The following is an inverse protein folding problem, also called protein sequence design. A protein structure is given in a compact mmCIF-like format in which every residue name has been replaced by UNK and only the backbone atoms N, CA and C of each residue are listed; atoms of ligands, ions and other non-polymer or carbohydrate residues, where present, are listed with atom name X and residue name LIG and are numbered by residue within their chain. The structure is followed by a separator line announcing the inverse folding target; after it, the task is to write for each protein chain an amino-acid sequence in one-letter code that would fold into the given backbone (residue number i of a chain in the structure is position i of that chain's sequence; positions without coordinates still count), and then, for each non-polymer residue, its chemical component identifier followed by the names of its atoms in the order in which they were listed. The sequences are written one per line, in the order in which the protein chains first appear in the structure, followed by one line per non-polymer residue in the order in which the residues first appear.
data_IF_426417573773
#
_entry.id   IF_426417573773
#
_cell.length_a   1.000
_cell.length_b   1.000
_cell.length_c   1.000
_cell.angle_alpha   90.00
_cell.angle_beta   90.00
_cell.angle_gamma   90.00
#
_symmetry.space_group_name_H-M   'P 1'
#
loop_
_entity.id
_entity.type
_entity.pdbx_description
1 polymer ?
#
# COMPACT_ATOMS: atom_id res chain seq x y z
N UNK A 1 -33.10 -6.52 -64.54
CA UNK A 1 -33.13 -8.09 -65.38
C UNK A 1 -33.27 -9.46 -63.78
N UNK A 2 -34.58 -9.71 -63.90
CA UNK A 2 -34.88 -10.92 -63.53
C UNK A 2 -34.78 -11.21 -61.88
N UNK A 3 -36.25 -10.87 -61.63
CA UNK A 3 -36.96 -11.76 -61.12
C UNK A 3 -36.85 -13.04 -60.18
N UNK A 4 -37.38 -13.37 -59.10
CA UNK A 4 -38.78 -13.93 -59.02
C UNK A 4 -38.99 -14.08 -57.00
N UNK A 5 -40.37 -13.70 -56.75
CA UNK A 5 -41.64 -14.78 -56.41
C UNK A 5 -41.34 -15.69 -55.54
N UNK A 6 -41.62 -15.41 -53.90
CA UNK A 6 -42.72 -15.53 -53.12
C UNK A 6 -44.06 -16.72 -53.52
N UNK A 7 -44.69 -17.01 -51.95
CA UNK A 7 -45.50 -18.31 -51.97
C UNK A 7 -45.55 -19.05 -50.73
N UNK A 8 -46.40 -19.45 -49.55
CA UNK A 8 -47.62 -19.30 -49.55
C UNK A 8 -47.62 -19.63 -47.68
N UNK A 9 -49.10 -18.85 -47.21
CA UNK A 9 -49.49 -19.28 -45.89
C UNK A 9 -49.80 -21.02 -45.88
N UNK A 10 -50.27 -21.12 -44.40
CA UNK A 10 -51.73 -21.84 -44.24
C UNK A 10 -51.94 -21.83 -42.73
N UNK A 11 -53.38 -21.80 -42.41
CA UNK A 11 -54.37 -21.69 -40.89
C UNK A 11 -54.67 -22.83 -40.41
N UNK A 12 -55.06 -22.07 -39.11
CA UNK A 12 -56.15 -22.66 -37.87
C UNK A 12 -56.51 -23.84 -38.14
N UNK A 13 -56.74 -25.07 -37.20
CA UNK A 13 -58.36 -25.71 -36.63
C UNK A 13 -58.27 -25.70 -35.18
N UNK A 14 -59.79 -25.51 -35.08
CA UNK A 14 -60.21 -25.46 -33.51
C UNK A 14 -61.37 -26.83 -33.36
N UNK A 15 -61.33 -27.20 -31.76
CA UNK A 15 -62.45 -27.81 -31.70
C UNK A 15 -62.22 -27.64 -30.59
N UNK A 16 -63.92 -27.99 -29.65
CA UNK A 16 -64.45 -27.39 -27.93
C UNK A 16 -64.83 -28.43 -27.30
N UNK A 17 -64.78 -28.28 -26.45
CA UNK A 17 -65.73 -28.77 -25.01
C UNK A 17 -65.72 -30.06 -24.59
N UNK A 18 -65.19 -30.27 -23.28
CA UNK A 18 -66.54 -30.87 -22.38
C UNK A 18 -66.12 -30.75 -20.96
N UNK A 19 -66.67 -30.38 -19.78
CA UNK A 19 -66.40 -30.46 -18.26
C UNK A 19 -67.27 -32.01 -17.55
N UNK A 20 -66.97 -32.56 -16.80
CA UNK A 20 -67.05 -32.42 -15.41
C UNK A 20 -66.25 -32.94 -14.55
N UNK A 21 -66.83 -33.47 -13.32
CA UNK A 21 -66.72 -32.52 -12.21
C UNK A 21 -66.19 -32.57 -11.01
N UNK A 22 -65.52 -32.09 -9.88
CA UNK A 22 -64.99 -31.73 -8.14
C UNK A 22 -64.89 -33.56 -7.84
N UNK A 23 -63.91 -33.17 -7.26
CA UNK A 23 -64.12 -33.98 -5.66
C UNK A 23 -63.15 -33.94 -4.84
N UNK A 24 -63.16 -33.05 -2.93
CA UNK A 24 -62.06 -32.90 -2.58
C UNK A 24 -61.30 -34.14 -1.75
N UNK A 25 -59.75 -34.17 -1.30
CA UNK A 25 -59.63 -34.60 -0.42
C UNK A 25 -58.19 -33.66 0.26
N UNK A 26 -58.18 -33.27 1.49
CA UNK A 26 -57.22 -32.77 2.16
C UNK A 26 -55.92 -33.81 2.74
N UNK A 27 -54.99 -33.49 2.12
CA UNK A 27 -53.53 -33.93 3.34
C UNK A 27 -52.45 -33.83 2.42
N UNK A 28 -51.71 -32.75 2.53
CA UNK A 28 -50.52 -32.02 2.15
C UNK A 28 -49.96 -30.81 2.67
N UNK A 29 -50.04 -30.97 4.23
CA UNK A 29 -49.68 -29.86 5.20
C UNK A 29 -48.53 -29.98 6.51
N UNK A 30 -48.78 -31.56 6.66
CA UNK A 30 -48.13 -32.22 7.88
C UNK A 30 -46.54 -32.90 7.67
N UNK A 31 -45.96 -32.50 6.16
CA UNK A 31 -45.12 -33.24 5.99
C UNK A 31 -43.51 -32.40 6.05
N UNK A 32 -43.86 -31.31 5.63
CA UNK A 32 -42.90 -30.17 5.85
C UNK A 32 -42.47 -29.78 7.08
N UNK A 33 -42.73 -29.30 8.37
CA UNK A 33 -42.49 -29.30 9.68
C UNK A 33 -41.69 -30.27 10.30
N UNK A 34 -41.67 -31.13 10.02
CA UNK A 34 -40.81 -32.56 10.80
C UNK A 34 -39.18 -32.10 9.98
N UNK A 35 -39.53 -32.33 9.14
CA UNK A 35 -38.14 -32.22 8.04
C UNK A 35 -36.87 -31.22 8.40
N UNK A 36 -37.84 -29.80 8.83
CA UNK A 36 -37.53 -29.00 9.17
C UNK A 36 -37.18 -28.54 10.51
N UNK A 37 -37.59 -29.04 11.73
CA UNK A 37 -37.23 -29.35 13.17
C UNK A 37 -36.02 -30.16 13.39
N UNK A 38 -35.78 -31.66 12.70
CA UNK A 38 -34.80 -32.31 12.57
C UNK A 38 -33.28 -31.65 12.10
N UNK A 39 -33.59 -30.74 11.15
CA UNK A 39 -32.18 -30.00 10.78
C UNK A 39 -32.41 -29.13 11.60
N UNK A 40 -33.04 -28.69 12.31
CA UNK A 40 -32.44 -27.62 13.22
C UNK A 40 -31.39 -28.16 15.04
N UNK A 41 -32.59 -28.89 15.11
CA UNK A 41 -31.34 -30.01 16.32
C UNK A 41 -30.17 -30.45 16.10
N UNK A 42 -29.56 -31.24 14.80
CA UNK A 42 -28.56 -31.07 14.28
C UNK A 42 -27.86 -29.73 14.46
N UNK A 43 -28.18 -28.77 14.35
CA UNK A 43 -27.21 -27.66 14.60
C UNK A 43 -26.61 -27.10 15.95
N UNK A 44 -27.39 -27.60 16.92
CA UNK A 44 -27.47 -26.72 18.43
C UNK A 44 -26.09 -27.43 18.58
N UNK A 45 -25.61 -28.45 18.79
CA UNK A 45 -24.84 -29.48 19.07
C UNK A 45 -23.70 -29.51 18.48
N UNK A 46 -22.78 -28.86 17.17
CA UNK A 46 -21.68 -28.53 17.08
C UNK A 46 -20.67 -26.79 17.33
N UNK A 47 -21.17 -25.99 17.59
CA UNK A 47 -21.03 -24.87 17.94
C UNK A 47 -19.83 -24.47 18.63
N UNK A 48 -19.20 -25.59 19.55
CA UNK A 48 -18.16 -25.21 20.81
C UNK A 48 -17.08 -26.00 20.01
N UNK A 49 -16.69 -26.81 19.17
CA UNK A 49 -15.37 -27.42 18.80
C UNK A 49 -14.81 -26.81 17.41
N UNK A 50 -15.44 -26.16 16.92
CA UNK A 50 -15.28 -25.27 15.21
C UNK A 50 -14.31 -24.20 15.60
N UNK A 51 -14.44 -23.35 16.78
CA UNK A 51 -14.11 -21.98 16.91
C UNK A 51 -12.38 -21.99 17.28
N UNK A 52 -12.27 -23.07 17.65
CA UNK A 52 -10.46 -22.99 18.48
C UNK A 52 -9.55 -23.77 17.30
N UNK A 53 -10.43 -24.24 16.27
CA UNK A 53 -9.52 -24.98 14.96
C UNK A 53 -9.43 -23.82 14.11
N UNK A 54 -10.04 -22.40 13.98
CA UNK A 54 -9.66 -20.96 13.24
C UNK A 54 -8.48 -20.87 13.88
N UNK A 55 -7.84 -20.44 14.81
CA UNK A 55 -6.82 -20.15 15.51
C UNK A 55 -5.84 -20.69 15.18
N UNK A 56 -4.64 -20.49 14.24
CA UNK A 56 -3.22 -20.85 13.86
C UNK A 56 -2.75 -21.53 15.22
N UNK A 57 -1.69 -21.67 15.62
CA UNK A 57 -1.22 -22.05 16.90
C UNK A 57 -0.01 -20.55 16.86
N UNK A 58 0.11 -19.62 18.48
CA UNK A 58 0.79 -19.27 18.69
C UNK A 58 1.92 -19.14 18.00
N UNK A 59 2.48 -18.73 17.06
CA UNK A 59 3.83 -18.34 16.02
C UNK A 59 4.93 -18.76 17.49
N UNK A 60 5.19 -19.78 17.41
CA UNK A 60 6.64 -20.50 18.68
C UNK A 60 7.78 -18.96 18.44
N UNK A 61 7.81 -18.53 19.36
CA UNK A 61 9.06 -17.03 19.64
C UNK A 61 10.20 -17.69 19.50
N UNK A 62 10.86 -17.84 17.67
CA UNK A 62 12.13 -18.29 17.25
C UNK A 62 12.92 -16.68 17.41
N UNK A 63 14.04 -16.84 18.23
CA UNK A 63 14.90 -16.34 17.99
C UNK A 63 15.70 -15.67 16.66
N UNK A 64 15.34 -14.40 16.46
CA UNK A 64 15.78 -14.13 15.08
C UNK A 64 17.10 -14.68 14.76
N UNK A 65 17.74 -14.06 15.88
CA UNK A 65 19.29 -14.06 15.35
C UNK A 65 19.86 -15.63 15.66
N UNK A 66 19.35 -16.51 16.50
CA UNK A 66 19.62 -17.83 16.30
C UNK A 66 19.72 -18.41 14.88
N UNK A 67 18.28 -18.08 14.46
CA UNK A 67 17.57 -18.64 12.97
C UNK A 67 18.58 -18.50 11.62
N UNK A 68 19.07 -16.96 11.71
CA UNK A 68 19.62 -16.39 10.71
C UNK A 68 21.15 -17.04 10.32
N UNK A 69 21.69 -17.47 11.97
CA UNK A 69 23.06 -18.11 12.14
C UNK A 69 23.01 -19.67 11.46
N UNK A 70 22.00 -20.42 12.10
CA UNK A 70 21.91 -21.52 11.43
C UNK A 70 21.20 -21.98 9.90
N UNK A 71 20.96 -20.44 9.36
CA UNK A 71 20.92 -20.30 8.16
C UNK A 71 22.16 -20.10 7.36
N UNK A 72 23.00 -19.37 7.77
CA UNK A 72 24.22 -18.93 7.23
C UNK A 72 25.12 -20.29 7.79
N UNK A 73 25.21 -21.11 8.32
CA UNK A 73 25.99 -22.38 8.87
C UNK A 73 25.29 -23.40 7.84
N UNK A 74 23.53 -23.50 7.34
CA UNK A 74 23.33 -24.54 6.23
C UNK A 74 24.08 -24.15 5.12
N UNK A 75 23.90 -22.93 4.90
CA UNK A 75 24.70 -22.41 3.03
C UNK A 75 25.60 -22.35 3.24
N UNK A 76 26.76 -22.62 4.35
CA UNK A 76 28.13 -22.81 4.17
C UNK A 76 28.16 -24.27 4.38
N UNK A 77 27.61 -24.99 4.57
CA UNK A 77 27.81 -26.86 5.14
C UNK A 77 29.14 -27.13 4.22
N UNK A 78 29.41 -28.16 4.37
CA UNK A 78 30.67 -28.69 3.12
C UNK A 78 29.60 -29.52 2.30
N UNK A 79 28.46 -30.15 3.08
CA UNK A 79 27.58 -30.49 1.86
C UNK A 79 27.58 -30.60 0.71
N UNK A 80 27.48 -29.14 0.30
CA UNK A 80 26.69 -28.10 -0.78
C UNK A 80 28.19 -27.58 -1.12
N UNK A 81 29.08 -28.07 -0.85
CA UNK A 81 30.42 -26.97 -1.20
C UNK A 81 30.53 -26.97 -2.68
N UNK A 82 30.49 -29.14 -2.95
CA UNK A 82 30.71 -29.53 -4.31
C UNK A 82 29.19 -29.43 -5.27
N UNK A 83 28.30 -29.10 -4.27
CA UNK A 83 26.88 -29.51 -5.33
C UNK A 83 26.35 -28.00 -6.23
N UNK A 84 26.38 -27.35 -5.05
CA UNK A 84 26.02 -25.60 -5.26
C UNK A 84 26.86 -24.65 -4.62
N UNK A 85 27.68 -24.52 -5.15
CA UNK A 85 28.71 -23.29 -4.91
C UNK A 85 28.39 -21.95 -4.88
N UNK A 86 27.22 -21.32 -5.15
CA UNK A 86 26.68 -20.22 -5.37
C UNK A 86 25.78 -20.08 -3.78
N UNK A 87 25.45 -21.26 -3.19
CA UNK A 87 24.74 -21.21 -1.91
C UNK A 87 26.00 -20.65 -1.02
N UNK A 88 27.14 -21.49 -0.95
CA UNK A 88 28.22 -21.04 -0.31
C UNK A 88 28.88 -19.53 -0.32
N UNK A 89 28.98 -19.21 -1.37
CA UNK A 89 28.91 -18.10 -1.88
C UNK A 89 27.51 -16.87 -0.76
N UNK A 90 26.38 -17.02 -1.29
CA UNK A 90 25.51 -16.44 -0.17
C UNK A 90 26.24 -15.95 1.05
N UNK A 91 26.29 -17.21 1.56
CA UNK A 91 26.30 -17.63 2.92
C UNK A 91 27.38 -16.78 3.13
N UNK A 92 28.86 -17.08 2.77
CA UNK A 92 29.80 -16.10 3.18
C UNK A 92 29.61 -14.31 2.69
N UNK A 93 29.05 -13.60 1.83
CA UNK A 93 28.43 -12.77 1.34
C UNK A 93 27.50 -12.07 3.25
N UNK A 94 26.78 -12.86 3.10
CA UNK A 94 25.89 -13.08 4.81
C UNK A 94 26.99 -12.68 5.82
N UNK A 95 28.06 -13.23 6.16
CA UNK A 95 28.98 -13.52 7.47
C UNK A 95 29.35 -12.13 6.82
N UNK A 96 29.49 -12.08 5.94
CA UNK A 96 31.02 -10.55 5.77
C UNK A 96 29.67 -9.34 6.21
N UNK A 97 28.58 -9.61 5.96
CA UNK A 97 27.78 -8.01 5.80
C UNK A 97 27.32 -8.37 8.06
N UNK A 98 27.52 -9.15 8.63
CA UNK A 98 27.52 -9.35 9.96
C UNK A 98 28.91 -9.28 10.70
N UNK A 99 29.72 -9.54 9.61
CA UNK A 99 31.05 -9.04 10.48
C UNK A 99 31.36 -7.38 10.36
N UNK A 100 30.65 -7.02 9.52
CA UNK A 100 30.81 -4.97 8.49
C UNK A 100 29.70 -4.19 9.64
N UNK A 101 29.10 -4.78 10.10
CA UNK A 101 27.84 -4.09 10.47
C UNK A 101 27.57 -4.11 11.51
N UNK A 102 27.66 -5.79 12.04
CA UNK A 102 27.23 -6.12 13.49
C UNK A 102 25.90 -7.19 13.46
N UNK A 103 25.83 -8.11 14.71
CA UNK A 103 25.04 -8.81 14.91
C UNK A 103 23.67 -8.44 14.40
N UNK A 104 23.22 -7.39 14.69
CA UNK A 104 21.90 -6.88 14.47
C UNK A 104 21.61 -6.67 13.42
N UNK A 105 22.57 -6.03 12.06
CA UNK A 105 22.52 -5.92 11.12
C UNK A 105 21.35 -6.19 10.15
N UNK A 106 21.71 -8.00 10.19
CA UNK A 106 20.62 -8.83 9.06
C UNK A 106 19.46 -9.09 10.07
N UNK A 107 19.07 -9.29 9.54
CA UNK A 107 17.50 -10.10 9.52
C UNK A 107 16.40 -10.93 9.11
N UNK A 108 16.31 -11.94 9.12
CA UNK A 108 15.65 -12.64 7.86
C UNK A 108 13.75 -12.33 8.30
N UNK A 109 13.31 -12.47 6.75
CA UNK A 109 12.18 -11.65 6.88
C UNK A 109 11.24 -13.26 6.15
N UNK A 110 10.39 -13.68 7.35
CA UNK A 110 9.52 -14.60 6.58
C UNK A 110 7.93 -14.35 6.14
N UNK A 111 7.88 -14.73 5.60
CA UNK A 111 6.25 -14.35 4.41
C UNK A 111 5.56 -14.83 5.59
N UNK A 112 4.33 -14.02 6.12
CA UNK A 112 3.16 -13.80 7.39
C UNK A 112 2.16 -15.35 7.04
N UNK A 113 2.55 -15.53 5.66
CA UNK A 113 1.46 -16.54 5.04
C UNK A 113 2.25 -17.90 5.19
N UNK A 114 1.96 -19.34 5.20
CA UNK A 114 2.23 -20.48 4.65
C UNK A 114 1.75 -20.62 3.40
N UNK A 115 2.30 -21.01 2.52
CA UNK A 115 1.48 -21.00 1.11
C UNK A 115 0.60 -22.47 1.22
N UNK A 116 -0.78 -22.31 1.11
CA UNK A 116 -1.36 -23.62 1.76
C UNK A 116 -1.67 -24.73 0.88
N UNK A 117 -0.30 -25.39 0.73
CA UNK A 117 -0.48 -26.59 0.64
C UNK A 117 0.85 -27.46 1.02
N UNK A 118 0.73 -28.06 1.71
CA UNK A 118 0.28 -29.10 1.73
C UNK A 118 0.25 -29.94 3.14
N UNK A 119 -1.37 -30.22 3.32
CA UNK A 119 -1.72 -31.49 4.37
C UNK A 119 -1.86 -32.71 3.56
N UNK A 120 -0.96 -33.65 3.25
CA UNK A 120 -1.35 -35.06 3.26
C UNK A 120 -1.38 -35.94 4.37
N UNK A 121 -2.68 -35.59 4.98
CA UNK A 121 -3.39 -36.76 5.40
C UNK A 121 -4.18 -37.67 4.70
N UNK A 122 -3.51 -38.96 5.45
CA UNK A 122 -3.58 -40.49 4.65
C UNK A 122 -4.97 -40.69 4.43
N UNK A 123 -5.09 -41.11 3.64
CA UNK A 123 -6.65 -41.55 2.72
C UNK A 123 -6.02 -42.34 1.49
N UNK A 124 -5.73 -43.63 2.05
CA UNK A 124 -5.94 -45.17 0.62
C UNK A 124 -7.26 -44.72 -0.05
N UNK A 125 -6.56 -44.27 -1.56
CA UNK A 125 -8.17 -44.70 -2.41
C UNK A 125 -7.05 -44.25 -3.61
N UNK A 126 -7.06 -45.49 -4.31
CA UNK A 126 -6.16 -45.94 -5.87
C UNK A 126 -6.97 -44.88 -7.09
N UNK A 127 -6.08 -43.99 -7.50
CA UNK A 127 -6.38 -43.02 -8.57
C UNK A 127 -6.01 -44.26 -10.22
N UNK A 128 -6.79 -43.85 -11.15
CA UNK A 128 -6.40 -44.66 -12.33
C UNK A 128 -5.27 -44.04 -13.24
N UNK A 129 -4.95 -44.71 -14.09
CA UNK A 129 -3.81 -44.02 -14.41
C UNK A 129 -4.25 -43.68 -15.81
N UNK A 130 -2.77 -42.77 -16.12
CA UNK A 130 -3.23 -41.55 -16.99
C UNK A 130 -3.33 -41.78 -18.17
N UNK A 131 -4.01 -41.59 -18.96
CA UNK A 131 -4.60 -41.39 -20.42
C UNK A 131 -3.51 -40.82 -21.37
N UNK A 132 -2.87 -41.50 -22.64
CA UNK A 132 -2.00 -40.85 -23.42
C UNK A 132 -2.11 -39.72 -24.15
N UNK A 133 -1.98 -38.49 -24.09
CA UNK A 133 -2.03 -37.63 -24.63
C UNK A 133 -1.01 -37.78 -26.08
N UNK A 134 -1.83 -37.48 -27.32
CA UNK A 134 -1.19 -37.48 -28.96
C UNK A 134 -0.27 -36.17 -29.26
N UNK A 135 0.44 -36.67 -29.73
CA UNK A 135 1.51 -35.99 -30.69
C UNK A 135 1.43 -34.51 -31.10
N UNK A 136 1.54 -33.64 -30.91
CA UNK A 136 2.49 -32.24 -32.24
C UNK A 136 4.20 -32.69 -32.31
N UNK A 137 4.95 -32.39 -33.23
CA UNK A 137 6.26 -32.21 -33.15
C UNK A 137 6.51 -30.66 -33.38
N UNK A 138 7.71 -30.58 -32.51
CA UNK A 138 8.64 -29.35 -32.93
C UNK A 138 9.84 -29.27 -31.16
N UNK A 139 11.23 -29.86 -31.80
CA UNK A 139 12.33 -29.67 -30.87
C UNK A 139 12.43 -28.41 -30.43
N UNK A 140 12.76 -28.34 -28.94
CA UNK A 140 13.47 -27.48 -27.94
C UNK A 140 13.61 -27.98 -26.54
N UNK A 141 14.42 -28.62 -26.57
CA UNK A 141 15.80 -29.45 -25.44
C UNK A 141 15.96 -28.12 -24.77
N UNK A 142 15.14 -28.03 -23.85
CA UNK A 142 15.27 -26.34 -22.49
C UNK A 142 14.45 -26.49 -21.64
N UNK A 143 13.58 -26.82 -21.43
CA UNK A 143 12.31 -27.08 -19.96
C UNK A 143 12.76 -28.46 -19.23
N UNK A 144 13.96 -28.79 -19.25
CA UNK A 144 14.28 -29.94 -18.33
C UNK A 144 14.99 -29.21 -17.46
N UNK A 145 16.05 -28.83 -17.68
CA UNK A 145 17.26 -28.48 -17.03
C UNK A 145 16.72 -27.53 -15.73
N UNK A 146 15.94 -26.33 -16.42
CA UNK A 146 15.55 -24.87 -15.74
C UNK A 146 14.95 -25.83 -14.16
N UNK A 147 13.76 -26.79 -14.46
CA UNK A 147 13.78 -27.46 -13.69
C UNK A 147 13.95 -28.04 -12.21
N UNK A 148 15.43 -28.56 -12.83
CA UNK A 148 16.23 -29.43 -12.00
C UNK A 148 16.90 -28.10 -11.59
N UNK A 149 17.60 -27.14 -11.33
CA UNK A 149 18.11 -26.17 -10.89
C UNK A 149 17.49 -25.51 -9.41
N UNK A 150 16.34 -25.57 -10.30
CA UNK A 150 15.00 -24.86 -9.23
C UNK A 150 14.86 -25.73 -8.19
N UNK A 151 14.85 -26.79 -8.41
CA UNK A 151 14.92 -27.58 -7.32
C UNK A 151 15.67 -28.37 -6.16
N UNK A 152 16.54 -28.49 -6.60
CA UNK A 152 18.01 -28.74 -6.21
C UNK A 152 18.30 -26.93 -5.25
N UNK A 153 18.44 -26.12 -5.54
CA UNK A 153 18.25 -24.89 -5.56
C UNK A 153 17.14 -24.73 -3.94
N UNK A 154 16.23 -25.07 -4.16
CA UNK A 154 14.94 -25.33 -3.52
C UNK A 154 15.06 -26.46 -2.38
N UNK A 155 16.23 -27.55 -2.66
CA UNK A 155 16.00 -28.67 -1.87
C UNK A 155 17.10 -28.43 -0.65
N UNK A 156 18.00 -27.70 -0.98
CA UNK A 156 19.44 -27.24 -0.33
C UNK A 156 19.19 -26.31 0.77
N UNK A 157 17.98 -25.47 0.66
CA UNK A 157 17.55 -23.97 1.36
C UNK A 157 16.47 -24.98 1.95
N UNK A 158 15.59 -25.83 2.19
CA UNK A 158 14.64 -26.33 2.80
C UNK A 158 15.08 -26.96 3.81
N UNK A 159 14.59 -26.06 4.90
CA UNK A 159 14.62 -26.58 6.42
C UNK A 159 13.63 -26.11 7.13
N UNK A 160 12.41 -26.76 7.72
CA UNK A 160 11.29 -26.99 8.82
C UNK A 160 11.57 -25.95 9.63
N UNK A 161 12.77 -25.99 10.32
CA UNK A 161 13.19 -25.47 11.82
C UNK A 161 13.49 -24.46 11.14
N UNK A 162 14.10 -23.60 10.23
CA UNK A 162 14.46 -22.34 9.57
C UNK A 162 12.90 -21.53 8.90
N UNK A 163 12.01 -22.29 8.59
CA UNK A 163 10.72 -21.67 7.90
C UNK A 163 10.79 -21.47 6.30
N UNK A 164 11.83 -21.87 5.68
CA UNK A 164 11.74 -21.56 4.20
C UNK A 164 11.10 -22.56 3.61
N UNK A 165 10.18 -22.11 2.49
CA UNK A 165 9.56 -23.09 1.55
C UNK A 165 10.13 -23.07 0.08
N UNK A 166 10.44 -24.50 -0.32
CA UNK A 166 10.94 -24.78 -1.51
C UNK A 166 10.73 -23.81 -2.56
N UNK A 167 11.53 -23.02 -3.55
CA UNK A 167 11.14 -22.24 -4.24
C UNK A 167 10.43 -20.88 -4.06
N UNK A 168 10.44 -20.46 -2.57
CA UNK A 168 10.28 -19.18 -2.45
C UNK A 168 11.64 -17.90 -2.61
N UNK A 169 11.31 -16.90 -2.55
CA UNK A 169 12.40 -16.23 -2.46
C UNK A 169 12.53 -15.92 -1.14
N UNK A 170 14.39 -15.96 -0.72
CA UNK A 170 14.81 -15.76 0.44
C UNK A 170 15.20 -14.10 0.55
N UNK A 171 14.21 -13.75 1.77
CA UNK A 171 13.92 -12.22 2.56
C UNK A 171 14.90 -11.92 3.35
N UNK A 172 15.50 -10.81 3.25
CA UNK A 172 16.05 -10.18 4.63
C UNK A 172 16.44 -8.58 4.60
N UNK A 173 16.47 -8.00 5.84
CA UNK A 173 15.96 -6.72 6.04
C UNK A 173 17.78 -6.94 5.81
N UNK A 174 18.37 -5.91 5.68
CA UNK A 174 19.88 -5.05 5.94
C UNK A 174 19.76 -3.82 6.39
N UNK A 175 20.05 -3.64 7.82
CA UNK A 175 20.03 -2.42 8.44
C UNK A 175 21.99 -1.80 8.27
N UNK A 176 21.97 -0.44 7.58
CA UNK A 176 23.30 -0.17 7.16
C UNK A 176 23.23 1.28 7.46
N UNK A 177 24.27 2.06 8.02
CA UNK A 177 24.31 3.74 8.17
C UNK A 177 24.51 4.13 6.45
N UNK A 178 24.36 5.55 6.44
CA UNK A 178 24.08 5.94 5.17
C UNK A 178 25.52 6.34 4.63
N UNK A 179 26.64 6.65 5.86
CA UNK A 179 28.25 7.06 5.36
C UNK A 179 28.33 5.95 6.94
N UNK A 180 29.44 5.59 6.77
CA UNK A 180 30.95 4.83 7.28
C UNK A 180 31.20 6.04 8.79
N UNK A 181 31.03 5.26 9.75
CA UNK A 181 31.28 6.70 10.56
C UNK A 181 33.15 7.21 10.31
N UNK A 182 33.23 8.19 10.45
CA UNK A 182 34.46 9.46 10.43
C UNK A 182 34.54 9.74 8.94
N UNK A 183 33.64 9.47 8.06
CA UNK A 183 33.47 9.92 6.52
C UNK A 183 33.31 11.02 6.54
N UNK A 184 34.21 11.94 6.33
CA UNK A 184 33.97 13.66 5.78
C UNK A 184 32.69 13.63 4.55
N UNK A 185 31.91 14.56 4.78
CA UNK A 185 30.37 14.92 3.50
C UNK A 185 30.88 15.81 2.71
N UNK A 186 31.61 15.65 1.96
CA UNK A 186 32.19 16.77 0.73
C UNK A 186 30.87 17.52 0.61
N UNK A 187 31.49 19.05 0.73
CA UNK A 187 30.00 20.25 0.36
C UNK A 187 29.23 20.43 1.30
N UNK A 188 29.28 19.77 2.52
CA UNK A 188 28.63 20.42 3.75
C UNK A 188 29.21 20.99 5.04
N UNK A 189 29.04 22.14 5.87
CA UNK A 189 29.54 22.15 7.00
C UNK A 189 29.57 21.05 7.95
N UNK A 190 30.50 20.75 8.81
CA UNK A 190 30.81 19.51 9.45
C UNK A 190 29.57 19.69 10.50
N UNK A 191 29.96 21.09 10.95
CA UNK A 191 29.01 21.36 12.01
C UNK A 191 27.72 21.22 12.22
N UNK A 192 26.73 20.78 11.48
CA UNK A 192 25.34 20.84 10.47
C UNK A 192 25.12 19.30 10.15
N UNK A 193 26.80 18.32 9.90
CA UNK A 193 26.51 17.39 9.78
C UNK A 193 25.76 16.49 11.46
N UNK A 194 25.06 15.69 11.41
CA UNK A 194 24.55 14.72 12.20
C UNK A 194 25.71 13.93 12.64
N UNK A 195 26.30 14.01 14.49
CA UNK A 195 27.09 13.08 14.86
C UNK A 195 27.16 12.00 14.59
N UNK A 196 25.99 10.94 14.46
CA UNK A 196 25.95 9.84 14.31
C UNK A 196 25.42 9.47 12.46
N UNK A 197 25.52 9.04 11.69
CA UNK A 197 25.01 8.46 10.62
C UNK A 197 23.90 8.31 10.92
N UNK A 198 22.67 8.25 9.89
CA UNK A 198 21.42 7.87 9.78
C UNK A 198 21.57 6.31 9.58
N UNK A 199 20.70 5.30 9.70
CA UNK A 199 20.46 4.25 9.38
C UNK A 199 19.23 4.00 8.45
N UNK A 200 19.85 3.13 7.02
CA UNK A 200 18.95 3.14 6.19
C UNK A 200 18.73 1.33 6.53
N UNK A 201 17.36 0.92 6.31
CA UNK A 201 16.59 -0.49 6.19
C UNK A 201 16.92 -0.76 5.04
N UNK A 202 17.62 -2.15 4.12
CA UNK A 202 17.27 -2.45 2.60
C UNK A 202 16.38 -3.90 3.12
N UNK A 203 15.69 -3.81 2.25
CA UNK A 203 15.08 -5.26 2.19
C UNK A 203 15.70 -5.68 0.85
N UNK A 204 16.38 -7.07 1.26
CA UNK A 204 16.64 -8.00 -0.07
C UNK A 204 16.28 -8.93 -0.30
N UNK A 205 15.78 -9.09 -1.70
CA UNK A 205 15.10 -10.14 -2.10
C UNK A 205 15.50 -11.03 -3.20
N UNK A 206 15.82 -12.49 -2.57
CA UNK A 206 16.87 -13.01 -3.39
C UNK A 206 15.85 -14.03 -4.11
N UNK A 207 15.68 -14.18 -5.59
CA UNK A 207 14.75 -15.06 -6.44
C UNK A 207 15.94 -15.95 -6.21
N UNK A 208 14.68 -17.68 -6.55
CA UNK A 208 15.18 -19.23 -6.87
C UNK A 208 15.98 -19.33 -7.68
N UNK A 209 16.34 -17.95 -9.07
CA UNK A 209 17.45 -18.21 -9.36
C UNK A 209 18.82 -17.46 -9.56
N UNK A 210 18.86 -16.87 -8.19
CA UNK A 210 20.07 -15.85 -8.04
C UNK A 210 20.73 -17.24 -7.50
N UNK A 211 21.91 -16.88 -7.86
CA UNK A 211 23.39 -15.88 -8.38
C UNK A 211 22.49 -16.57 -10.25
N UNK A 212 22.32 -17.71 -10.55
CA UNK A 212 22.75 -18.48 -12.01
C UNK A 212 21.91 -17.43 -12.93
N UNK A 213 20.62 -17.12 -13.16
CA UNK A 213 20.16 -16.41 -14.41
C UNK A 213 19.35 -14.61 -13.59
N UNK A 214 19.19 -14.75 -12.56
CA UNK A 214 18.19 -13.29 -12.07
C UNK A 214 19.25 -12.47 -10.52
N UNK A 215 19.29 -11.21 -11.20
CA UNK A 215 19.68 -10.42 -9.93
C UNK A 215 18.53 -10.42 -8.49
N UNK A 216 19.70 -9.85 -7.47
CA UNK A 216 18.64 -10.02 -6.65
C UNK A 216 17.54 -8.54 -6.54
N UNK A 217 16.79 -8.10 -5.77
CA UNK A 217 15.82 -7.05 -5.46
C UNK A 217 16.62 -6.41 -4.20
N UNK A 218 16.59 -4.99 -4.40
CA UNK A 218 16.64 -4.14 -3.19
C UNK A 218 15.23 -2.92 -3.27
N UNK A 219 14.88 -3.10 -1.81
CA UNK A 219 14.01 -2.20 -1.62
C UNK A 219 14.38 -0.83 -0.33
N UNK A 220 14.20 0.02 -0.53
CA UNK A 220 14.85 0.70 1.05
C UNK A 220 13.47 0.92 1.54
N UNK A 221 13.07 0.28 2.87
CA UNK A 221 12.42 0.51 4.22
C UNK A 221 11.84 1.86 4.80
N UNK A 222 11.33 1.94 5.12
CA UNK A 222 10.45 3.07 5.79
C UNK A 222 10.50 4.44 4.81
N UNK A 223 9.37 4.98 5.41
CA UNK A 223 9.34 6.81 4.35
C UNK A 223 10.05 7.59 5.05
N UNK A 224 11.00 7.63 6.15
CA UNK A 224 12.36 8.73 5.92
C UNK A 224 13.40 8.10 6.61
N UNK A 225 14.49 8.88 6.10
CA UNK A 225 15.99 8.63 6.53
C UNK A 225 16.05 10.25 7.01
N UNK A 226 16.48 9.92 8.46
CA UNK A 226 16.99 11.30 9.22
C UNK A 226 15.43 11.68 9.00
N UNK A 227 16.22 13.39 8.78
CA UNK A 227 14.52 14.60 8.93
C UNK A 227 14.27 14.55 7.95
N UNK A 228 14.72 13.63 6.53
CA UNK A 228 13.85 13.62 5.46
C UNK A 228 12.95 13.03 4.20
N UNK A 229 12.05 13.26 4.18
CA UNK A 229 11.16 12.06 3.27
C UNK A 229 11.66 11.62 2.51
N UNK A 230 11.73 10.13 2.23
CA UNK A 230 11.57 9.74 0.90
C UNK A 230 11.41 9.65 -0.21
N UNK A 231 11.74 10.07 -1.50
CA UNK A 231 10.52 10.33 -2.40
C UNK A 231 11.32 9.50 -3.49
N UNK A 232 9.79 9.18 -4.27
CA UNK A 232 9.74 8.44 -5.51
C UNK A 232 11.03 8.19 -6.16
N UNK A 233 12.02 9.29 -6.61
CA UNK A 233 13.11 8.90 -7.14
C UNK A 233 14.11 7.96 -6.96
N UNK A 234 14.46 8.45 -5.49
CA UNK A 234 15.19 7.92 -4.29
C UNK A 234 15.02 6.32 -4.40
N UNK A 235 13.59 6.32 -4.20
CA UNK A 235 12.88 4.46 -4.28
C UNK A 235 13.41 3.88 -5.59
N UNK A 236 12.98 4.52 -6.83
CA UNK A 236 13.34 3.94 -8.24
C UNK A 236 14.37 3.63 -8.45
N UNK A 237 15.40 4.74 -7.94
CA UNK A 237 16.52 4.70 -8.40
C UNK A 237 17.34 3.08 -7.57
N UNK A 238 16.98 2.56 -6.52
CA UNK A 238 17.34 1.93 -5.48
C UNK A 238 16.44 0.40 -6.08
N UNK A 239 15.38 0.52 -6.07
CA UNK A 239 14.58 -0.72 -7.10
C UNK A 239 15.52 -0.91 -8.61
N UNK A 240 15.95 0.04 -9.33
CA UNK A 240 16.92 -0.28 -10.49
C UNK A 240 17.76 -0.55 -10.55
N UNK A 241 18.92 -0.52 -9.29
CA UNK A 241 20.16 -0.83 -9.19
C UNK A 241 20.47 -2.12 -10.05
N UNK A 242 20.16 -3.17 -10.23
CA UNK A 242 20.29 -4.23 -10.94
C UNK A 242 19.39 -4.11 -12.66
N UNK A 243 19.19 -3.12 -12.83
CA UNK A 243 17.79 -2.78 -14.48
C UNK A 243 18.92 -1.55 -14.71
N UNK A 244 19.18 -0.76 -14.66
CA UNK A 244 19.34 0.65 -14.86
C UNK A 244 20.91 0.47 -15.15
N UNK A 245 21.11 1.21 -16.63
CA UNK A 245 22.03 1.73 -17.42
C UNK A 245 23.30 2.34 -16.09
N UNK A 246 23.09 2.68 -15.09
CA UNK A 246 23.56 3.40 -14.10
C UNK A 246 23.66 3.00 -13.02
N UNK A 247 23.10 1.14 -13.15
CA UNK A 247 23.27 0.88 -11.79
C UNK A 247 24.47 -0.40 -11.81
N UNK A 248 24.37 -1.28 -11.35
CA UNK A 248 25.43 -2.38 -10.99
C UNK A 248 25.14 -3.73 -12.24
N UNK A 249 26.22 -4.11 -12.56
CA UNK A 249 25.60 -4.80 -14.09
C UNK A 249 25.67 -6.30 -12.97
N UNK A 250 24.57 -6.71 -13.18
CA UNK A 250 24.50 -8.18 -12.93
C UNK A 250 25.28 -9.54 -13.93
N UNK A 251 26.30 -10.24 -13.55
CA UNK A 251 27.19 -11.07 -14.08
C UNK A 251 26.60 -12.66 -13.34
N UNK A 252 25.72 -13.54 -14.89
CA UNK A 252 25.10 -15.01 -13.77
C UNK A 252 26.08 -15.38 -13.48
N UNK A 253 26.03 -16.36 -12.68
CA UNK A 253 26.58 -17.15 -11.54
C UNK A 253 27.49 -16.31 -10.16
N UNK A 254 27.79 -14.77 -10.54
CA UNK A 254 28.05 -14.31 -9.56
C UNK A 254 27.20 -13.76 -8.72
N UNK A 255 27.76 -13.58 -7.19
CA UNK A 255 27.05 -12.87 -5.81
C UNK A 255 27.72 -11.82 -6.11
N UNK A 256 26.40 -11.00 -5.24
CA UNK A 256 26.78 -9.05 -6.01
C UNK A 256 25.79 -8.48 -5.01
N UNK A 257 25.27 -8.77 -3.88
CA UNK A 257 24.39 -8.03 -2.77
C UNK A 257 24.97 -7.00 -2.49
N UNK A 258 26.35 -7.04 -1.81
CA UNK A 258 27.12 -6.51 -1.37
C UNK A 258 27.50 -5.26 -2.05
N UNK A 259 27.82 -5.22 -2.77
CA UNK A 259 28.09 -4.63 -4.44
C UNK A 259 26.67 -3.54 -4.62
N UNK A 260 25.49 -4.50 -4.88
CA UNK A 260 24.02 -3.86 -5.29
C UNK A 260 23.81 -2.82 -2.99
N UNK A 261 24.25 -3.58 -1.90
CA UNK A 261 24.08 -2.84 -0.99
C UNK A 261 24.87 -1.14 -1.34
N UNK A 262 26.30 -1.16 -1.37
CA UNK A 262 27.06 0.08 -1.93
C UNK A 262 26.91 0.71 -2.63
N UNK A 263 26.12 0.17 -3.45
CA UNK A 263 25.52 1.23 -4.60
C UNK A 263 24.60 2.04 -4.16
N UNK A 264 23.67 1.26 -3.58
CA UNK A 264 22.40 1.90 -3.00
C UNK A 264 23.13 2.87 -1.92
N UNK A 265 23.93 2.46 -0.82
CA UNK A 265 24.72 3.21 0.36
C UNK A 265 25.17 4.63 -0.38
N UNK A 266 25.88 4.41 -1.84
CA UNK A 266 26.32 5.81 -2.49
C UNK A 266 25.13 6.83 -2.85
N UNK A 267 23.58 5.92 -3.88
CA UNK A 267 22.95 6.74 -3.97
C UNK A 267 22.06 7.05 -3.05
N UNK A 268 21.83 6.73 -1.73
CA UNK A 268 21.37 7.14 -0.56
C UNK A 268 21.83 8.61 0.24
N UNK A 269 23.51 7.98 -0.07
CA UNK A 269 24.38 9.42 0.60
C UNK A 269 24.53 10.37 0.01
N UNK A 270 24.59 10.38 -1.36
CA UNK A 270 24.41 11.61 -2.21
C UNK A 270 22.85 12.15 -2.20
N UNK A 271 21.71 11.71 -2.29
CA UNK A 271 20.68 12.19 -2.21
C UNK A 271 20.37 12.84 -0.77
N UNK A 272 21.05 12.48 0.59
CA UNK A 272 21.09 13.05 2.04
C UNK A 272 21.78 14.30 2.12
N UNK A 273 23.07 14.03 1.45
CA UNK A 273 23.77 15.16 1.47
C UNK A 273 23.01 16.22 0.38
N UNK A 274 22.36 16.28 -0.62
CA UNK A 274 22.04 17.26 -1.08
C UNK A 274 20.66 17.75 -0.04
N UNK A 275 19.74 16.78 0.27
CA UNK A 275 18.85 17.10 1.43
C UNK A 275 19.30 18.00 2.27
N UNK A 276 20.23 17.80 2.86
CA UNK A 276 20.96 18.86 3.86
C UNK A 276 21.82 19.92 3.24
N UNK A 277 21.92 20.24 1.96
CA UNK A 277 22.59 21.34 1.61
C UNK A 277 21.37 22.49 1.24
N UNK A 278 20.18 21.84 0.83
CA UNK A 278 19.08 22.61 1.13
C UNK A 278 18.41 22.87 2.16
N UNK A 279 18.41 22.33 2.71
CA UNK A 279 18.43 22.25 4.17
C UNK A 279 19.15 23.66 4.56
N UNK A 280 20.02 23.62 4.83
CA UNK A 280 21.68 24.70 4.94
C UNK A 280 20.96 26.18 4.72
N UNK A 281 20.56 25.76 3.39
CA UNK A 281 20.71 27.33 2.17
C UNK A 281 19.38 28.28 2.70
N UNK A 282 18.27 27.03 2.90
CA UNK A 282 16.78 27.34 3.39
C UNK A 282 16.68 28.11 4.71
N UNK A 283 17.73 27.75 5.64
CA UNK A 283 18.00 28.22 7.23
C UNK A 283 18.92 29.46 6.91
N UNK A 284 19.67 29.61 6.38
CA UNK A 284 20.86 30.38 6.05
C UNK A 284 19.72 31.41 5.06
N UNK A 285 19.21 31.55 4.40
CA UNK A 285 18.31 32.62 3.95
C UNK A 285 16.76 33.03 4.77
N UNK A 286 16.51 32.36 5.68
CA UNK A 286 15.66 32.80 6.61
C UNK A 286 16.36 33.58 8.11
N UNK A 287 17.70 33.67 8.35
CA UNK A 287 18.89 33.97 9.52
C UNK A 287 18.71 35.21 8.69
N UNK A 288 19.10 35.23 7.27
CA UNK A 288 19.56 36.78 6.45
C UNK A 288 18.25 37.28 6.66
N UNK A 289 16.94 36.71 6.59
CA UNK A 289 15.39 37.51 6.44
C UNK A 289 15.15 38.03 8.14
N UNK A 290 15.81 37.58 8.82
CA UNK A 290 15.12 37.96 9.91
C UNK A 290 16.22 38.85 11.04
N UNK A 291 17.51 38.98 10.38
CA UNK A 291 18.85 40.12 10.62
C UNK A 291 18.09 41.61 9.46
N UNK A 292 17.92 41.17 8.34
CA UNK A 292 17.08 42.36 7.82
C UNK A 292 15.86 42.87 8.31
N UNK A 293 15.02 42.29 8.61
CA UNK A 293 13.85 42.73 9.45
C UNK A 293 13.96 43.30 10.96
N UNK A 294 15.04 43.07 11.52
CA UNK A 294 15.52 43.88 12.90
C UNK A 294 16.28 45.23 12.38
N UNK A 295 16.37 45.93 11.51
CA UNK A 295 17.15 47.07 11.38
C UNK A 295 16.26 47.91 11.05
N UNK A 296 14.53 47.45 9.57
CA UNK A 296 13.49 48.75 9.78
C UNK A 296 12.58 48.76 10.74
N UNK A 297 12.92 49.71 11.71
CA UNK A 297 11.62 50.01 12.60
C UNK A 297 11.51 51.79 12.28
N UNK A 298 11.60 51.84 10.71
CA UNK A 298 10.74 52.79 10.81
C UNK A 298 10.08 52.99 9.01
N UNK A 299 8.98 52.37 9.01
CA UNK A 299 7.98 53.11 7.84
C UNK A 299 6.98 51.99 7.33
N UNK A 300 5.83 52.54 7.64
CA UNK A 300 5.00 51.40 6.64
C UNK A 300 4.78 51.25 4.98
N UNK A 301 4.80 49.52 5.21
CA UNK A 301 4.00 49.21 4.11
C UNK A 301 4.84 47.49 4.09
N UNK A 302 4.13 46.74 4.62
CA UNK A 302 4.00 45.25 4.51
C UNK A 302 4.50 44.29 2.63
N UNK A 303 5.17 43.94 2.91
CA UNK A 303 5.20 42.73 1.92
C UNK A 303 5.17 41.68 2.19
N UNK A 304 4.11 40.87 1.06
CA UNK A 304 3.43 39.77 1.33
C UNK A 304 4.80 38.21 1.47
N UNK A 305 4.97 37.71 2.24
CA UNK A 305 5.07 36.05 2.62
C UNK A 305 4.72 35.19 2.07
N UNK A 306 5.02 34.66 0.72
CA UNK A 306 4.08 33.44 0.43
C UNK A 306 5.34 32.46 0.27
N UNK A 307 5.31 31.47 0.99
CA UNK A 307 5.92 30.26 1.26
C UNK A 307 5.88 29.25 0.07
N UNK A 308 6.85 29.46 -1.18
CA UNK A 308 6.32 28.59 -1.86
C UNK A 308 7.12 27.09 -1.54
N UNK A 309 6.43 26.09 -1.38
CA UNK A 309 6.62 24.51 -1.35
C UNK A 309 5.49 24.04 -2.50
N UNK A 310 6.04 24.09 -3.47
CA UNK A 310 5.02 23.33 -4.63
C UNK A 310 6.01 23.29 -6.27
N UNK A 311 6.50 22.21 -6.46
CA UNK A 311 7.29 22.36 -7.51
C UNK A 311 6.34 21.23 -8.13
N UNK A 312 5.97 21.63 -9.10
CA UNK A 312 5.28 21.23 -10.56
C UNK A 312 6.33 21.52 -11.66
N UNK A 313 6.60 20.85 -12.64
CA UNK A 313 7.39 20.31 -13.57
C UNK A 313 6.70 21.45 -15.08
N UNK A 314 7.46 22.59 -15.04
CA UNK A 314 6.26 23.47 -16.38
C UNK A 314 6.30 22.71 -17.91
N UNK A 315 5.00 22.75 -17.67
CA UNK A 315 4.77 22.28 -19.59
C UNK A 315 3.27 23.47 -19.46
N UNK A 316 3.89 24.49 -20.79
CA UNK A 316 2.88 25.13 -21.00
C UNK A 316 1.76 25.13 -21.18
N UNK A 317 0.67 25.37 -20.71
CA UNK A 317 -0.57 25.25 -21.50
C UNK A 317 -1.55 26.98 -20.57
N UNK A 318 -1.74 27.35 -21.51
CA UNK A 318 -2.66 28.99 -20.41
C UNK A 318 -3.41 28.21 -19.30
N UNK A 319 -3.24 29.61 -18.68
CA UNK A 319 -3.54 29.44 -17.01
C UNK A 319 -4.99 30.42 -17.00
N UNK A 320 -5.88 29.67 -17.27
CA UNK A 320 -7.42 29.44 -16.72
C UNK A 320 -7.28 29.79 -15.30
N UNK A 321 -7.57 31.08 -15.14
CA UNK A 321 -7.78 31.86 -13.15
C UNK A 321 -8.66 30.98 -12.57
N UNK A 322 -8.42 30.31 -11.74
CA UNK A 322 -9.55 29.74 -10.93
C UNK A 322 -10.15 31.01 -9.88
N UNK A 323 -11.22 31.14 -10.30
CA UNK A 323 -11.99 32.02 -9.13
C UNK A 323 -11.96 31.14 -7.84
N UNK A 324 -10.96 31.52 -6.79
CA UNK A 324 -11.26 31.09 -5.30
C UNK A 324 -12.66 31.62 -4.79
N UNK A 325 -13.60 32.62 -5.09
CA UNK A 325 -14.60 33.07 -4.82
C UNK A 325 -15.43 32.08 -4.51
N UNK A 326 -16.11 31.14 -5.47
CA UNK A 326 -16.33 29.95 -5.66
C UNK A 326 -16.93 29.19 -5.07
N UNK A 327 -15.71 29.06 -4.03
CA UNK A 327 -15.40 28.05 -2.94
C UNK A 327 -16.01 27.81 -1.47
N UNK A 328 -16.78 27.23 -0.79
CA UNK A 328 -17.19 27.03 0.48
C UNK A 328 -16.40 26.17 1.15
N UNK A 329 -16.28 26.42 2.44
CA UNK A 329 -15.82 25.76 3.08
C UNK A 329 -16.77 25.37 4.41
N UNK A 330 -16.48 24.06 4.84
CA UNK A 330 -18.01 23.72 5.35
C UNK A 330 -17.12 23.32 6.42
N UNK A 331 -17.25 24.14 7.89
CA UNK A 331 -16.06 23.81 9.20
C UNK A 331 -16.85 22.95 10.12
N UNK A 332 -16.29 22.15 11.05
CA UNK A 332 -16.97 21.57 11.50
C UNK A 332 -16.99 22.42 13.51
N UNK A 333 -17.85 21.75 14.43
CA UNK A 333 -17.40 22.40 15.48
C UNK A 333 -16.24 22.53 16.45
N UNK A 334 -15.63 22.92 16.66
CA UNK A 334 -14.41 22.42 17.38
C UNK A 334 -14.30 21.26 18.83
N UNK A 335 -13.70 20.18 18.46
CA UNK A 335 -13.90 19.03 18.91
C UNK A 335 -12.07 19.22 20.03
N UNK A 336 -12.71 19.31 21.62
CA UNK A 336 -11.16 19.42 22.63
C UNK A 336 -11.34 18.51 23.40
N UNK A 337 -10.13 17.79 23.27
CA UNK A 337 -9.38 17.15 24.43
C UNK A 337 -7.96 17.46 25.23
N UNK A 338 -7.99 17.95 26.62
CA UNK A 338 -6.60 17.68 26.96
C UNK A 338 -6.14 18.77 26.27
N UNK A 339 -7.04 19.93 26.23
CA UNK A 339 -6.42 21.35 25.42
C UNK A 339 -6.22 21.40 24.39
N UNK A 340 -6.23 20.25 23.90
CA UNK A 340 -6.05 20.33 22.15
C UNK A 340 -7.42 20.07 21.69
N UNK A 341 -6.77 21.11 20.42
CA UNK A 341 -8.30 21.59 19.94
C UNK A 341 -7.81 20.58 18.12
N UNK A 342 -9.20 20.14 17.61
CA UNK A 342 -9.81 19.55 16.32
C UNK A 342 -10.51 20.45 15.54
N UNK A 343 -10.52 21.07 14.53
CA UNK A 343 -11.45 21.24 13.78
C UNK A 343 -11.11 20.52 11.86
N UNK A 344 -12.09 20.38 11.32
CA UNK A 344 -12.40 19.68 10.06
C UNK A 344 -12.84 21.11 9.74
N UNK A 345 -12.70 20.83 8.19
CA UNK A 345 -13.04 21.58 6.29
C UNK A 345 -13.19 20.86 5.93
N UNK A 346 -14.83 20.98 5.41
CA UNK A 346 -15.00 20.00 3.78
C UNK A 346 -14.97 21.38 2.89
N UNK A 347 -14.93 20.77 1.62
CA UNK A 347 -14.76 21.39 0.53
C UNK A 347 -15.35 20.66 -0.35
N UNK A 348 -16.00 21.01 -1.86
CA UNK A 348 -16.50 20.30 -3.00
C UNK A 348 -15.16 20.69 -3.99
N UNK A 349 -14.85 19.89 -4.50
CA UNK A 349 -13.44 20.24 -5.57
C UNK A 349 -13.89 19.46 -7.29
N UNK A 350 -13.02 19.90 -7.94
CA UNK A 350 -13.57 18.94 -9.64
C UNK A 350 -12.15 18.99 -10.14
N UNK A 351 -10.85 19.40 -9.78
CA UNK A 351 -9.72 19.68 -10.71
C UNK A 351 -8.95 19.84 -9.36
N UNK A 352 -7.49 18.69 -9.65
CA UNK A 352 -6.70 18.78 -8.35
C UNK A 352 -5.88 20.28 -8.25
N UNK A 353 -5.83 21.16 -9.42
CA UNK A 353 -5.24 22.61 -9.19
C UNK A 353 -5.63 23.00 -8.43
N UNK A 354 -7.25 22.71 -8.14
CA UNK A 354 -7.80 23.89 -7.01
C UNK A 354 -7.60 23.33 -5.58
N UNK A 355 -6.72 22.48 -5.39
CA UNK A 355 -6.09 21.79 -3.99
C UNK A 355 -5.79 22.67 -3.56
N UNK A 356 -4.17 23.22 -3.82
CA UNK A 356 -3.44 24.00 -3.55
C UNK A 356 -3.94 25.44 -3.04
N UNK A 357 -4.18 25.91 -4.09
CA UNK A 357 -5.77 27.30 -3.84
C UNK A 357 -6.26 27.45 -2.73
N UNK A 358 -7.02 26.30 -2.31
CA UNK A 358 -7.85 26.17 -1.16
C UNK A 358 -6.91 26.13 0.12
N UNK A 359 -6.11 25.32 0.17
CA UNK A 359 -5.22 24.88 1.23
C UNK A 359 -4.90 26.08 1.53
N UNK A 360 -4.24 27.30 0.61
CA UNK A 360 -3.28 28.96 1.00
C UNK A 360 -4.58 29.75 1.31
N UNK A 361 -6.00 29.50 0.67
CA UNK A 361 -7.00 30.11 1.08
C UNK A 361 -7.41 30.18 2.70
N UNK A 362 -7.17 28.79 3.19
CA UNK A 362 -7.23 28.40 4.76
C UNK A 362 -6.21 28.83 5.35
N UNK A 363 -4.98 28.89 5.16
CA UNK A 363 -3.73 28.92 5.88
C UNK A 363 -3.92 30.91 5.79
N UNK A 364 -4.42 31.11 5.09
CA UNK A 364 -4.97 33.06 5.32
C UNK A 364 -5.05 33.54 6.39
N UNK A 365 -6.13 32.32 7.15
CA UNK A 365 -6.39 32.44 8.50
C UNK A 365 -5.21 32.18 9.78
N UNK A 366 -4.59 33.04 10.20
CA UNK A 366 -3.67 33.27 11.28
C UNK A 366 -3.90 32.66 12.26
N UNK A 367 -5.05 32.29 12.99
CA UNK A 367 -5.07 31.03 13.82
C UNK A 367 -5.02 29.67 13.35
N UNK A 368 -5.11 29.71 12.09
CA UNK A 368 -5.10 27.96 11.51
C UNK A 368 -3.89 27.49 10.74
N UNK A 369 -2.72 29.23 10.61
CA UNK A 369 -1.47 28.81 9.98
C UNK A 369 -0.25 28.66 11.37
N UNK A 370 -0.90 29.16 12.56
CA UNK A 370 -0.51 29.15 13.74
C UNK A 370 -0.72 27.59 14.91
N UNK A 371 -1.45 26.53 13.83
CA UNK A 371 -1.52 25.23 14.88
C UNK A 371 -0.67 24.62 14.46
N UNK A 372 -0.39 23.90 15.26
CA UNK A 372 0.40 22.60 15.25
C UNK A 372 0.50 21.84 13.79
N UNK A 373 -0.47 21.55 13.41
CA UNK A 373 -0.41 20.65 12.14
C UNK A 373 -1.93 21.22 11.70
N UNK A 374 -1.64 22.60 10.95
CA UNK A 374 -2.59 23.38 10.11
C UNK A 374 -3.34 22.63 9.00
N UNK A 375 -2.98 21.97 8.14
CA UNK A 375 -3.74 21.69 6.68
C UNK A 375 -3.34 20.07 6.80
N UNK A 376 -3.61 18.97 7.81
CA UNK A 376 -3.64 17.28 7.66
C UNK A 376 -4.90 17.42 6.55
N UNK A 377 -4.46 17.00 5.34
CA UNK A 377 -6.10 16.51 4.56
C UNK A 377 -6.04 15.42 3.55
N UNK A 378 -6.76 15.16 2.90
CA UNK A 378 -6.93 14.38 1.75
C UNK A 378 -7.95 14.35 0.81
N UNK A 379 -7.85 14.16 -0.09
CA UNK A 379 -9.03 14.23 -1.34
C UNK A 379 -9.12 12.98 -2.14
N UNK A 380 -10.09 12.72 -2.83
CA UNK A 380 -10.56 11.83 -3.86
C UNK A 380 -11.56 13.05 -4.94
N UNK A 381 -11.20 12.89 -5.53
CA UNK A 381 -11.54 13.10 -7.48
C UNK A 381 -11.51 12.22 -8.47
N UNK A 382 -12.22 12.21 -9.22
CA UNK A 382 -13.43 11.39 -9.91
C UNK A 382 -13.22 12.07 -11.41
N UNK A 383 -12.40 11.38 -12.57
CA UNK A 383 -12.37 11.39 -14.11
C UNK A 383 -13.31 10.60 -14.44
N UNK A 384 -14.28 10.90 -15.29
CA UNK A 384 -15.04 10.08 -15.72
C UNK A 384 -13.99 9.95 -17.55
N UNK A 385 -13.53 8.78 -17.58
CA UNK A 385 -12.48 8.81 -19.17
C UNK A 385 -13.40 8.17 -20.02
N UNK A 386 -14.55 7.70 -19.88
CA UNK A 386 -15.31 7.32 -21.02
C UNK A 386 -14.80 5.52 -21.66
N UNK A 387 -15.61 4.58 -21.54
CA UNK A 387 -15.43 2.98 -22.53
C UNK A 387 -15.85 2.29 -21.51
N UNK A 388 -14.92 1.52 -21.59
CA UNK A 388 -14.66 -0.26 -20.37
C UNK A 388 -14.04 -0.07 -19.13
N UNK A 389 -13.59 0.81 -19.18
CA UNK A 389 -12.45 1.25 -17.88
C UNK A 389 -13.30 2.03 -17.22
N UNK A 390 -14.41 2.54 -17.14
CA UNK A 390 -15.44 3.34 -15.93
C UNK A 390 -14.70 4.48 -15.14
N UNK A 391 -14.50 4.64 -14.06
CA UNK A 391 -14.61 6.39 -13.34
C UNK A 391 -13.12 5.89 -12.73
N UNK A 392 -12.09 6.91 -13.55
CA UNK A 392 -10.66 6.63 -12.75
C UNK A 392 -10.64 7.70 -11.06
N UNK A 393 -10.34 7.41 -10.75
CA UNK A 393 -9.76 7.78 -8.97
C UNK A 393 -8.68 8.74 -8.99
N UNK A 394 -8.38 9.61 -9.23
CA UNK A 394 -7.25 10.20 -8.61
C UNK A 394 -7.50 10.76 -6.72
N UNK A 395 -6.38 10.36 -5.95
CA UNK A 395 -6.76 10.34 -4.24
C UNK A 395 -5.38 10.36 -3.70
N UNK A 396 -4.86 11.25 -2.91
CA UNK A 396 -4.11 11.75 -2.54
C UNK A 396 -4.44 12.58 -0.87
N UNK A 397 -3.26 12.43 -0.19
CA UNK A 397 -3.26 12.73 1.04
C UNK A 397 -2.14 13.87 1.65
N UNK A 398 -1.73 14.82 2.85
CA UNK A 398 -0.78 14.78 3.40
C UNK A 398 -0.91 14.99 5.38
N UNK A 399 -0.01 14.12 5.84
CA UNK A 399 -0.29 14.33 7.04
C UNK A 399 0.46 15.49 7.79
N UNK A 400 0.89 16.87 7.20
CA UNK A 400 1.17 17.85 7.73
C UNK A 400 1.96 17.71 9.31
N UNK A 401 2.73 16.84 9.08
CA UNK A 401 3.49 16.51 10.46
C UNK A 401 2.89 15.60 11.01
N UNK A 402 1.95 15.50 11.44
CA UNK A 402 0.92 14.83 12.00
C UNK A 402 0.47 13.16 11.58
N UNK A 403 1.89 12.29 12.32
CA UNK A 403 2.05 11.13 10.80
C UNK A 403 1.11 10.12 11.42
N UNK A 404 0.30 9.88 9.81
CA UNK A 404 -0.49 8.86 10.10
C UNK A 404 -1.81 9.09 9.87
N UNK A 405 -2.21 10.65 9.81
CA UNK A 405 -3.40 11.45 9.90
C UNK A 405 -4.01 11.72 8.53
N UNK A 406 -3.30 11.87 7.90
CA UNK A 406 -3.39 12.29 6.00
C UNK A 406 -4.33 11.22 6.02
N UNK A 407 -3.11 9.59 5.62
CA UNK A 407 -3.83 8.41 5.27
C UNK A 407 -5.18 7.77 6.11
N UNK A 408 -5.13 8.49 6.90
CA UNK A 408 -6.46 7.69 7.55
C UNK A 408 -7.79 8.54 7.02
N UNK A 409 -7.40 9.89 6.68
CA UNK A 409 -8.45 10.50 6.79
C UNK A 409 -8.85 10.49 4.54
N UNK A 410 -7.65 9.64 4.01
CA UNK A 410 -8.09 9.20 2.26
C UNK A 410 -8.55 7.80 2.86
N UNK A 411 -7.70 7.14 3.93
CA UNK A 411 -9.27 6.02 4.05
C UNK A 411 -10.44 6.29 4.46
N UNK A 412 -10.49 7.28 5.35
CA UNK A 412 -12.49 7.80 5.63
C UNK A 412 -13.14 8.01 4.64
N UNK A 413 -12.37 8.72 3.03
CA UNK A 413 -13.10 8.82 2.23
C UNK A 413 -13.45 7.87 1.36
N UNK A 414 -12.64 6.71 1.27
CA UNK A 414 -12.56 5.58 0.59
C UNK A 414 -13.89 4.83 1.18
N UNK A 415 -13.79 4.56 2.31
CA UNK A 415 -14.95 4.12 2.94
C UNK A 415 -16.53 4.45 2.81
N UNK A 416 -16.38 6.29 2.87
CA UNK A 416 -17.65 6.83 2.67
C UNK A 416 -17.92 6.43 1.24
N UNK A 417 -17.01 6.07 0.54
CA UNK A 417 -17.48 6.52 -1.07
C UNK A 417 -17.67 7.61 -1.47
N UNK A 418 -17.03 8.72 -1.18
CA UNK A 418 -16.88 10.25 -1.34
C UNK A 418 -16.19 10.61 -2.64
N UNK A 419 -16.47 11.56 -3.89
CA UNK A 419 -16.15 11.88 -4.48
C UNK A 419 -16.15 13.14 -4.64
N UNK A 420 -14.96 13.82 -5.69
CA UNK A 420 -15.21 15.15 -5.82
C UNK A 420 -15.22 15.62 -4.11
N UNK A 421 -14.10 15.77 -3.28
CA UNK A 421 -13.84 16.41 -2.10
C UNK A 421 -12.81 16.34 -1.90
N UNK A 422 -12.44 17.93 -1.30
CA UNK A 422 -11.19 17.65 -0.08
C UNK A 422 -11.64 17.98 1.13
N UNK A 423 -10.78 17.46 2.18
CA UNK A 423 -10.69 16.87 3.66
C UNK A 423 -9.40 17.86 4.25
N UNK A 424 -9.81 18.67 5.29
CA UNK A 424 -8.25 19.29 5.80
C UNK A 424 -8.92 19.24 7.05
N UNK A 425 -8.19 18.93 8.20
CA UNK A 425 -8.38 18.98 9.54
C UNK A 425 -7.41 19.99 9.81
N UNK A 426 -7.35 20.74 10.65
CA UNK A 426 -6.45 21.34 11.52
C UNK A 426 -6.27 21.36 13.21
N UNK A 427 -4.88 20.96 13.40
CA UNK A 427 -4.78 20.48 15.14
C UNK A 427 -4.07 21.87 15.57
N UNK A 428 -4.64 22.15 16.72
CA UNK A 428 -3.62 22.74 17.80
C UNK A 428 -3.46 21.70 19.12
N UNK A 429 -1.67 22.14 19.56
CA UNK A 429 -1.46 21.00 20.60
C UNK A 429 -1.95 22.10 21.62
N UNK A 430 -2.17 20.90 22.68
CA UNK A 430 -2.40 21.61 24.50
C UNK A 430 -1.40 21.23 25.12
N UNK A 431 -0.57 20.59 24.82
CA UNK A 431 0.89 20.56 25.58
C UNK A 431 1.09 19.20 26.03
N UNK A 432 -0.27 18.37 26.30
CA UNK A 432 -0.61 16.67 26.45
C UNK A 432 -0.63 16.13 24.83
N UNK A 433 0.12 14.78 25.44
CA UNK A 433 0.59 14.30 24.34
C UNK A 433 -0.91 13.01 24.59
N UNK A 434 -1.46 13.06 23.42
CA UNK A 434 -3.11 12.27 22.90
C UNK A 434 -2.99 10.82 22.52
N UNK A 435 -1.79 10.37 22.27
CA UNK A 435 -1.21 8.98 21.78
C UNK A 435 -1.99 8.85 21.05
N UNK A 436 -2.56 7.79 20.53
CA UNK A 436 -3.75 6.92 19.61
C UNK A 436 -5.19 8.14 19.58
N UNK A 437 -5.47 8.36 20.44
CA UNK A 437 -6.75 9.48 20.43
C UNK A 437 -6.49 10.22 19.60
N UNK A 438 -6.12 10.85 19.72
CA UNK A 438 -5.89 11.96 18.48
C UNK A 438 -6.57 11.83 17.00
N UNK A 439 -6.43 10.35 16.88
CA UNK A 439 -6.16 10.31 15.76
C UNK A 439 -8.22 9.69 15.34
N UNK A 440 -8.87 9.23 16.45
CA UNK A 440 -10.29 9.31 16.84
C UNK A 440 -10.86 10.93 16.71
N UNK A 441 -10.29 12.12 17.20
CA UNK A 441 -11.17 13.23 17.22
C UNK A 441 -10.42 14.07 15.51
N UNK A 442 -9.57 13.78 15.27
CA UNK A 442 -9.01 13.96 13.29
C UNK A 442 -9.95 13.43 13.08
N UNK A 443 -10.71 12.15 12.78
CA UNK A 443 -11.77 11.49 12.09
C UNK A 443 -12.92 11.92 12.45
N UNK A 444 -13.01 12.21 13.49
CA UNK A 444 -14.53 12.64 13.83
C UNK A 444 -14.58 14.32 13.48
N UNK A 445 -13.76 15.08 13.72
CA UNK A 445 -13.58 16.62 13.07
C UNK A 445 -14.15 16.38 11.48
N UNK A 446 -13.32 15.42 10.83
CA UNK A 446 -13.51 14.85 9.42
C UNK A 446 -15.13 14.83 9.14
N UNK A 447 -15.56 13.71 9.81
CA UNK A 447 -16.73 13.50 9.51
C UNK A 447 -17.90 14.25 9.74
N UNK A 448 -17.67 15.51 11.16
CA UNK A 448 -18.61 16.37 11.37
C UNK A 448 -18.56 17.77 10.28
N UNK A 449 -17.45 17.56 9.50
CA UNK A 449 -17.09 18.80 8.03
C UNK A 449 -17.77 18.39 7.27
N UNK A 450 -17.98 17.05 6.51
CA UNK A 450 -18.14 16.45 5.59
C UNK A 450 -19.94 16.19 5.94
N UNK A 451 -20.04 16.11 7.41
CA UNK A 451 -21.86 16.11 7.36
C UNK A 451 -22.39 17.48 6.87
N UNK A 452 -21.64 18.44 7.68
CA UNK A 452 -22.16 20.08 7.45
C UNK A 452 -22.37 20.16 5.99
N UNK A 453 -21.16 19.54 4.77
CA UNK A 453 -21.36 19.81 3.69
C UNK A 453 -22.05 19.25 2.94
N UNK A 454 -22.96 18.34 3.69
CA UNK A 454 -24.00 17.19 2.94
C UNK A 454 -23.32 16.15 2.37
N UNK A 455 -22.15 15.95 2.16
CA UNK A 455 -21.37 14.66 1.55
C UNK A 455 -21.96 13.53 2.21
N UNK A 456 -22.29 13.61 3.11
CA UNK A 456 -22.87 12.06 3.62
C UNK A 456 -24.33 11.74 3.02
N UNK A 457 -25.42 13.15 3.12
CA UNK A 457 -26.88 12.67 2.98
C UNK A 457 -27.26 11.96 1.88
N UNK A 458 -25.96 12.11 0.79
CA UNK A 458 -26.80 11.92 -0.97
C UNK A 458 -26.90 10.23 -0.83
N UNK A 459 -26.66 9.59 -0.02
CA UNK A 459 -26.65 7.93 0.60
C UNK A 459 -28.13 7.45 1.40
N UNK A 460 -28.39 8.74 2.32
CA UNK A 460 -29.90 8.57 2.39
C UNK A 460 -30.99 9.03 1.43
N UNK A 461 -30.74 9.65 0.56
CA UNK A 461 -32.01 9.89 -0.52
C UNK A 461 -32.37 8.71 -1.58
N UNK A 462 -30.67 7.97 -1.77
CA UNK A 462 -30.58 6.66 -2.55
C UNK A 462 -31.27 5.75 -2.09
N UNK A 463 -31.20 5.42 -0.72
CA UNK A 463 -31.55 4.21 0.18
C UNK A 463 -33.69 4.63 0.16
N UNK A 464 -33.32 5.82 0.34
CA UNK A 464 -34.82 6.03 0.52
C UNK A 464 -35.95 6.30 -0.73
N UNK A 465 -35.52 6.35 -2.06
CA UNK A 465 -35.77 6.27 -2.92
C UNK A 465 -36.31 4.78 -3.89
N UNK A 466 -34.56 3.85 -3.20
CA UNK A 466 -34.94 2.07 -3.61
C UNK A 466 -36.24 1.45 -2.71
N UNK A 467 -36.44 2.30 -1.35
CA UNK A 467 -37.34 1.46 -0.31
C UNK A 467 -39.21 2.22 -0.83
N UNK A 468 -39.26 3.74 -1.46
CA UNK A 468 -40.29 4.29 -2.25
C UNK A 468 -40.71 3.08 -3.12
N UNK A 469 -40.19 2.76 -4.41
CA UNK A 469 -40.41 2.41 -5.72
C UNK A 469 -41.12 0.83 -5.42
N UNK A 470 -40.98 0.32 -4.29
CA UNK A 470 -41.82 -1.00 -4.24
C UNK A 470 -43.01 -0.52 -3.98
N UNK A 471 -43.41 0.27 -3.13
CA UNK A 471 -44.97 0.42 -2.81
C UNK A 471 -46.02 0.99 -3.71
N UNK A 472 -45.63 1.62 -5.19
CA UNK A 472 -46.67 2.51 -5.84
C UNK A 472 -46.40 0.93 -7.52
N UNK A 473 -47.25 -0.46 -7.11
CA UNK A 473 -47.08 -1.18 -8.07
C UNK A 473 -48.89 -1.82 -8.00
N UNK A 474 -49.68 -1.19 -7.76
CA UNK A 474 -50.99 -1.97 -7.22
C UNK A 474 -52.04 -1.36 -6.55
N UNK A 475 -52.96 -0.74 -7.95
CA UNK A 475 -54.33 -0.06 -8.08
C UNK A 475 -53.85 0.43 -9.76
N UNK A 476 -54.53 -0.43 -10.80
CA UNK A 476 -55.74 -0.11 -11.31
C UNK A 476 -56.59 -0.94 -12.36
#
# INVERSE_FOLDING_TARGET
MSTSASILRSSSQTRSSDNPPYQSTSSHLSFQSEARQAALSNLEGSGKDLESSRRSPPEQYRDPEAVLLRFIERLTSPEYQDSDPHLVAIGYELEALLSIYGSSAVKLSFASRPSSLISTSSTNTELPPPIPSSSYLGPSSSGMERRSESQDYANAIFDYDIGFIPGERIRYEVTLPVWEQGDHLEGIDEQKVPEDPPNMRVLVSLPPTYPNSSPPQLQLLGRYLGNFGIDSGLFGDITRTYISSNGITFSPGDVCVFDGLTHVQTIVRNWYISNLSISQEGESAREEDRLTLNDDNNNNNKPNLTRSTFSYGSQNNEEEIIDISKFKFFTSNPIIDRKSTFIGHSIKISNEKEIPLLINELLNDKKIAKAAHPAIFAYRLVKDSGGPAGKIYNTDYDDDGETAAGSRLKHLLEILELENVLIVVTRWFGGIQLGPDRFKHINQAARDALELGGFLNDKKDKDDEKSGSKRRGGKK
#
